data_IF_297661166465
#
_entry.id   IF_297661166465
#
_cell.length_a   1.000
_cell.length_b   1.000
_cell.length_c   1.000
_cell.angle_alpha   90.00
_cell.angle_beta   90.00
_cell.angle_gamma   90.00
#
_symmetry.space_group_name_H-M   'P 1'
#
loop_
_entity.id
_entity.type
_entity.pdbx_description
1 polymer ?
#
# COMPACT_ATOMS: atom_id res chain seq x y z
N UNK A 1 25.21 -34.20 -3.09
CA UNK A 1 24.86 -33.56 -1.79
C UNK A 1 23.67 -32.59 -1.75
N UNK A 2 22.72 -32.81 -2.26
CA UNK A 2 21.57 -31.20 -2.38
C UNK A 2 21.90 -30.56 -1.19
N UNK A 3 22.37 -29.62 -0.83
CA UNK A 3 21.92 -28.51 0.19
C UNK A 3 20.93 -27.98 -0.59
N UNK A 4 19.44 -28.82 -0.06
CA UNK A 4 17.81 -28.13 0.01
C UNK A 4 18.36 -27.02 0.84
N UNK A 5 18.71 -25.59 0.30
CA UNK A 5 18.37 -24.19 0.95
C UNK A 5 16.82 -24.67 1.48
N UNK A 6 16.19 -24.66 2.03
CA UNK A 6 14.86 -24.39 2.57
C UNK A 6 14.65 -22.81 2.32
N UNK A 7 13.95 -22.32 1.20
CA UNK A 7 14.09 -21.04 0.84
C UNK A 7 13.02 -20.74 1.79
N UNK A 8 12.66 -21.20 3.23
CA UNK A 8 11.81 -20.32 3.68
C UNK A 8 12.60 -19.45 4.85
N UNK A 9 13.47 -18.54 4.15
CA UNK A 9 13.96 -17.34 4.94
C UNK A 9 12.64 -16.06 4.60
N UNK A 10 12.43 -15.59 5.65
CA UNK A 10 11.77 -13.89 5.95
C UNK A 10 12.50 -13.25 4.89
N UNK A 11 11.43 -12.77 3.92
CA UNK A 11 11.90 -11.53 2.88
C UNK A 11 11.18 -10.37 3.11
N UNK A 12 11.89 -9.70 2.63
CA UNK A 12 11.36 -8.08 2.53
C UNK A 12 10.83 -8.03 1.09
N UNK A 13 9.05 -7.51 1.03
CA UNK A 13 8.07 -6.76 0.37
C UNK A 13 8.50 -6.23 0.10
N UNK A 14 8.43 -5.86 -1.66
CA UNK A 14 8.17 -4.52 -2.03
C UNK A 14 6.31 -4.17 -2.63
N UNK A 15 5.67 -3.23 -2.10
CA UNK A 15 4.31 -3.56 -2.13
C UNK A 15 3.99 -2.01 -2.87
N UNK A 16 3.83 -2.07 -4.55
CA UNK A 16 3.67 -1.40 -5.12
C UNK A 16 2.34 -1.35 -5.07
N UNK A 17 1.77 -0.30 -4.60
CA UNK A 17 0.16 0.06 -4.36
C UNK A 17 -0.30 0.86 -5.32
N UNK A 18 -1.06 0.63 -6.45
CA UNK A 18 -2.13 1.29 -7.47
C UNK A 18 -3.05 1.97 -7.14
N UNK A 19 -3.82 2.94 -7.24
CA UNK A 19 -4.96 3.43 -6.66
C UNK A 19 -5.99 2.74 -7.73
N UNK A 20 -6.69 2.01 -7.25
CA UNK A 20 -7.94 1.93 -8.41
C UNK A 20 -9.13 2.69 -8.20
N UNK A 21 -10.18 2.63 -9.70
CA UNK A 21 -10.75 4.07 -10.41
C UNK A 21 -12.10 3.50 -8.71
N UNK A 22 -12.15 2.37 -8.85
CA UNK A 22 -13.30 1.98 -8.11
C UNK A 22 -13.39 1.43 -6.28
N UNK A 23 -11.80 2.26 -6.01
CA UNK A 23 -12.19 2.25 -4.47
C UNK A 23 -11.45 4.01 -4.24
N UNK A 24 -11.66 4.36 -2.73
CA UNK A 24 -11.10 5.79 -2.91
C UNK A 24 -9.70 5.40 -2.04
N UNK A 25 -8.72 5.71 -2.35
CA UNK A 25 -7.15 5.80 -1.41
C UNK A 25 -6.72 4.98 -1.88
N UNK A 26 -5.78 4.00 -0.81
CA UNK A 26 -4.91 3.08 -1.25
C UNK A 26 -5.47 2.16 -0.05
N UNK A 27 -6.29 2.40 1.00
CA UNK A 27 -6.87 1.32 1.80
C UNK A 27 -6.09 0.68 3.00
N UNK A 28 -4.88 1.91 3.28
CA UNK A 28 -4.24 1.09 4.27
C UNK A 28 -4.45 2.32 5.17
N UNK A 29 -3.79 2.13 7.08
CA UNK A 29 -3.72 3.22 7.71
C UNK A 29 -2.06 2.70 8.09
N UNK A 30 -1.38 3.92 9.00
CA UNK A 30 -0.64 4.24 9.99
C UNK A 30 -0.81 4.34 10.78
N UNK A 31 0.19 4.00 11.97
CA UNK A 31 0.43 4.04 12.79
C UNK A 31 1.97 4.04 13.58
N UNK A 32 2.22 4.88 14.49
CA UNK A 32 3.60 4.38 15.08
C UNK A 32 3.49 4.12 16.63
N UNK A 33 4.01 3.23 17.17
CA UNK A 33 4.49 3.15 18.57
C UNK A 33 5.21 3.21 19.15
N UNK A 34 4.90 3.70 20.19
CA UNK A 34 5.43 4.36 21.66
C UNK A 34 6.61 3.74 21.99
N UNK A 35 7.85 3.99 21.73
CA UNK A 35 8.84 3.19 22.07
C UNK A 35 9.47 2.43 21.07
N UNK A 36 8.93 2.32 19.91
CA UNK A 36 9.47 1.20 18.76
C UNK A 36 9.56 2.42 17.89
N UNK A 37 11.04 2.35 17.03
CA UNK A 37 11.24 3.32 15.90
C UNK A 37 10.24 2.54 14.66
N UNK A 38 9.75 3.48 13.41
CA UNK A 38 9.59 2.99 12.79
C UNK A 38 7.99 3.78 12.52
N UNK A 39 7.56 3.19 11.68
CA UNK A 39 5.94 3.27 10.81
C UNK A 39 5.03 1.87 11.04
N UNK A 40 4.18 1.66 10.83
CA UNK A 40 3.72 0.49 10.79
C UNK A 40 2.24 0.41 10.20
N UNK A 41 1.96 -0.70 9.70
CA UNK A 41 0.70 -0.54 8.95
C UNK A 41 -0.16 -1.08 10.29
N UNK A 42 -1.27 -0.49 10.34
CA UNK A 42 -2.64 -0.21 11.54
C UNK A 42 -3.63 -0.97 11.07
N UNK A 43 -3.74 -1.12 9.64
CA UNK A 43 -5.18 -1.49 9.19
C UNK A 43 -5.18 -1.80 7.21
N UNK A 44 -5.59 -2.34 7.33
CA UNK A 44 -5.63 -2.66 5.62
C UNK A 44 -6.80 -3.33 5.74
N UNK A 45 -7.71 -2.38 4.57
CA UNK A 45 -9.18 -2.53 4.49
C UNK A 45 -8.89 -3.78 3.43
N UNK A 46 -10.08 -4.61 3.31
CA UNK A 46 -10.60 -5.90 2.16
C UNK A 46 -11.05 -5.21 1.19
N UNK A 47 -10.48 -5.49 -0.01
CA UNK A 47 -10.43 -5.68 -1.31
C UNK A 47 -9.99 -4.19 -1.87
N UNK A 48 -9.18 -3.92 -0.93
CA UNK A 48 -8.24 -2.22 -1.25
C UNK A 48 -7.27 -2.72 -2.01
N UNK A 49 -6.34 -1.52 -3.14
CA UNK A 49 -5.38 -1.69 -3.41
C UNK A 49 -4.25 -2.01 -2.81
N UNK A 50 -4.31 -1.69 -1.80
CA UNK A 50 -2.84 -2.39 -0.56
C UNK A 50 -2.71 -3.97 -0.05
N UNK A 51 -4.51 -4.01 0.04
CA UNK A 51 -4.42 -5.80 0.25
C UNK A 51 -4.32 -6.39 -1.19
N UNK A 52 -4.32 -5.71 -2.12
CA UNK A 52 -3.97 -6.22 -3.24
C UNK A 52 -2.85 -6.41 -3.64
N UNK A 53 -1.97 -5.33 -3.14
CA UNK A 53 -0.41 -5.38 -3.09
C UNK A 53 0.19 -6.20 -2.27
N UNK A 54 -0.57 -6.80 -1.71
CA UNK A 54 0.21 -7.90 -0.49
C UNK A 54 0.59 -7.19 0.57
N UNK A 55 0.32 -5.61 0.92
CA UNK A 55 0.30 -5.31 2.47
C UNK A 55 -0.24 -6.07 3.47
N UNK A 56 0.21 -5.78 5.01
CA UNK A 56 -0.76 -6.51 5.46
C UNK A 56 -0.34 -6.14 7.14
N UNK A 57 -1.68 -6.19 8.10
CA UNK A 57 -1.42 -5.31 9.13
C UNK A 57 -0.43 -6.19 9.77
N UNK A 58 0.08 -5.00 10.60
CA UNK A 58 1.59 -4.97 11.24
C UNK A 58 3.02 -5.03 10.86
N UNK A 59 2.92 -4.68 9.51
CA UNK A 59 4.22 -4.92 8.58
C UNK A 59 5.16 -3.10 8.81
N UNK A 60 6.15 -3.23 9.04
CA UNK A 60 6.91 -2.28 9.40
C UNK A 60 7.56 -1.81 7.83
N UNK A 61 7.28 -1.00 8.16
CA UNK A 61 7.60 0.40 6.96
C UNK A 61 9.18 1.02 6.83
N UNK A 62 10.24 0.53 5.86
CA UNK A 62 11.41 0.52 5.56
C UNK A 62 11.48 1.79 4.63
N UNK A 63 10.71 1.23 3.41
CA UNK A 63 11.14 2.57 2.82
C UNK A 63 9.82 3.14 2.12
N UNK A 64 9.58 4.30 1.32
CA UNK A 64 8.53 4.77 0.47
C UNK A 64 8.85 5.36 -0.71
N UNK A 65 8.78 5.21 -1.60
CA UNK A 65 8.60 5.80 -2.70
C UNK A 65 10.73 5.45 -3.10
N UNK A 66 11.12 4.57 -2.49
CA UNK A 66 12.42 4.24 -2.41
C UNK A 66 13.52 5.23 -1.74
N UNK A 67 12.94 5.52 -0.82
CA UNK A 67 13.56 6.54 0.14
C UNK A 67 13.56 5.98 1.61
N UNK A 68 13.96 6.00 2.32
CA UNK A 68 14.39 5.05 3.91
C UNK A 68 13.75 6.66 4.92
N UNK A 69 12.83 5.63 5.43
CA UNK A 69 12.26 6.20 6.16
C UNK A 69 12.48 6.44 7.84
N UNK A 70 13.69 5.90 8.00
CA UNK A 70 14.32 5.60 9.86
C UNK A 70 13.97 6.75 10.28
N UNK A 71 14.46 8.12 9.44
CA UNK A 71 14.66 9.60 10.52
C UNK A 71 13.38 10.18 10.04
N UNK A 72 12.41 9.88 9.26
CA UNK A 72 11.09 10.57 9.11
C UNK A 72 9.87 10.54 10.17
N UNK A 73 9.66 11.66 10.46
CA UNK A 73 8.36 11.91 11.04
C UNK A 73 7.07 10.92 10.59
N UNK A 74 5.87 10.88 11.51
CA UNK A 74 4.50 10.07 10.63
C UNK A 74 4.07 11.30 9.34
N UNK A 75 4.00 12.36 9.85
CA UNK A 75 3.85 13.28 8.77
C UNK A 75 4.95 13.15 7.57
N UNK A 76 5.65 13.49 7.81
CA UNK A 76 6.63 12.98 6.71
C UNK A 76 6.29 12.08 6.22
N UNK A 77 6.51 10.90 6.56
CA UNK A 77 6.38 9.50 6.03
C UNK A 77 5.19 9.84 5.11
N UNK A 78 3.90 10.02 5.76
CA UNK A 78 2.63 10.40 5.01
C UNK A 78 2.89 11.21 3.38
N UNK A 79 3.61 12.54 3.76
CA UNK A 79 3.94 13.27 2.41
C UNK A 79 4.45 12.45 1.68
N UNK A 80 5.38 11.65 1.97
CA UNK A 80 6.19 10.70 0.93
C UNK A 80 5.23 10.03 0.37
N UNK A 81 4.02 8.73 1.03
CA UNK A 81 3.10 7.97 0.33
C UNK A 81 2.42 9.03 -0.75
N UNK A 82 1.80 10.50 -0.52
CA UNK A 82 1.26 11.01 -1.37
C UNK A 82 2.13 12.02 -2.43
N UNK A 83 3.62 11.66 -2.27
CA UNK A 83 3.93 12.31 -3.51
C UNK A 83 4.11 12.01 -5.11
N UNK A 84 3.63 10.43 -5.19
CA UNK A 84 3.41 10.08 -6.18
C UNK A 84 2.00 10.26 -6.42
N UNK A 85 1.42 10.60 -7.34
CA UNK A 85 -0.15 10.62 -7.98
C UNK A 85 -0.39 9.28 -8.90
N UNK A 86 -1.30 8.81 -7.38
CA UNK A 86 -2.13 7.36 -8.08
C UNK A 86 -1.51 5.81 -7.93
N UNK A 87 -0.03 6.55 -7.09
CA UNK A 87 0.22 5.24 -6.74
C UNK A 87 1.63 5.17 -5.96
N UNK A 88 1.94 4.49 -5.09
CA UNK A 88 2.87 4.50 -4.11
C UNK A 88 3.72 3.31 -4.04
N UNK A 89 4.93 2.97 -3.70
CA UNK A 89 5.88 1.95 -3.34
C UNK A 89 5.92 1.88 -1.75
N UNK A 90 5.43 0.63 -1.32
CA UNK A 90 6.38 0.58 0.19
C UNK A 90 7.36 -0.52 0.47
N UNK A 91 8.50 -0.50 0.75
CA UNK A 91 9.25 -1.70 1.55
C UNK A 91 8.68 -2.16 2.80
N UNK A 92 8.13 -3.41 2.79
CA UNK A 92 7.56 -3.44 4.13
C UNK A 92 8.65 -5.04 4.71
N UNK A 93 8.50 -5.08 5.89
CA UNK A 93 8.83 -6.48 6.54
C UNK A 93 7.79 -6.84 7.69
N UNK A 94 7.50 -7.97 7.39
CA UNK A 94 6.55 -8.58 8.93
C UNK A 94 7.81 -8.65 10.10
N UNK A 95 6.75 -8.78 10.83
CA UNK A 95 7.48 -8.87 12.69
C UNK A 95 8.74 -10.11 12.38
N UNK A 96 8.74 -10.93 11.31
CA UNK A 96 9.27 -12.15 11.09
C UNK A 96 10.26 -11.73 10.74
N UNK A 97 10.54 -11.22 9.23
CA UNK A 97 11.47 -10.52 8.48
C UNK A 97 11.96 -9.49 9.73
N UNK A 98 11.65 -8.78 9.92
CA UNK A 98 12.32 -7.73 10.67
C UNK A 98 12.93 -7.69 11.71
N UNK A 99 12.23 -9.44 12.38
CA UNK A 99 13.74 -10.34 13.50
C UNK A 99 14.38 -11.05 12.76
N UNK A 100 14.45 -11.20 11.45
CA UNK A 100 15.47 -11.95 10.57
C UNK A 100 16.56 -11.49 10.53
N UNK A 101 16.09 -10.19 9.68
CA UNK A 101 17.08 -9.14 9.28
C UNK A 101 17.91 -8.56 10.37
N UNK A 102 17.04 -8.10 11.28
CA UNK A 102 18.12 -7.71 13.00
C UNK A 102 19.06 -7.76 12.99
N UNK A 103 18.90 -9.93 13.53
CA UNK A 103 19.34 -10.69 13.76
C UNK A 103 20.33 -10.99 13.38
N UNK A 104 20.60 -10.97 12.22
CA UNK A 104 21.53 -10.81 10.95
C UNK A 104 22.38 -10.19 10.50
N UNK A 105 22.42 -8.52 10.93
CA UNK A 105 22.37 -7.55 11.09
C UNK A 105 22.67 -7.36 9.41
N UNK A 106 21.46 -7.59 8.91
CA UNK A 106 21.56 -7.11 7.18
C UNK A 106 20.45 -5.74 7.19
N UNK A 107 20.41 -4.80 6.45
CA UNK A 107 20.13 -3.70 6.53
C UNK A 107 19.10 -3.83 5.57
N UNK A 108 17.79 -3.39 5.52
CA UNK A 108 16.99 -3.94 4.37
C UNK A 108 17.02 -2.49 3.60
N UNK A 109 16.89 -2.39 2.16
CA UNK A 109 16.76 -1.73 1.66
C UNK A 109 16.28 -2.61 0.10
N UNK A 110 15.63 -1.66 -0.93
CA UNK A 110 14.89 -1.83 -2.39
C UNK A 110 15.80 -2.75 -2.85
N UNK A 111 17.51 -2.47 -2.93
CA UNK A 111 18.46 -3.42 -3.60
C UNK A 111 19.01 -4.86 -3.41
N UNK A 112 18.05 -5.21 -2.00
CA UNK A 112 18.56 -6.61 -2.14
C UNK A 112 18.18 -7.76 -3.39
N UNK A 113 18.64 -8.72 -2.75
CA UNK A 113 18.43 -9.39 -3.82
C UNK A 113 17.08 -10.15 -3.54
N UNK A 114 16.91 -10.63 -2.73
CA UNK A 114 15.54 -11.90 -2.30
C UNK A 114 14.56 -10.96 -2.14
N UNK A 115 14.00 -9.74 -2.54
CA UNK A 115 12.82 -9.03 -1.88
C UNK A 115 11.66 -9.21 -3.10
N UNK A 116 10.70 -9.97 -2.86
CA UNK A 116 9.28 -9.97 -3.07
C UNK A 116 8.59 -9.28 -3.40
N UNK A 117 8.75 -9.05 -5.06
CA UNK A 117 7.81 -7.58 -5.59
C UNK A 117 6.31 -8.02 -5.84
N UNK A 118 5.44 -7.16 -5.48
CA UNK A 118 4.31 -7.06 -5.43
C UNK A 118 3.51 -6.15 -5.75
N UNK A 119 2.70 -6.14 -7.08
CA UNK A 119 1.85 -4.97 -7.36
C UNK A 119 0.40 -5.17 -7.31
N UNK A 120 -0.22 -3.99 -6.90
CA UNK A 120 -2.26 -4.21 -7.27
C UNK A 120 -2.36 -4.93 -8.24
N UNK A 121 -2.99 -5.42 -8.77
CA UNK A 121 -3.33 -5.91 -9.97
C UNK A 121 -3.93 -5.17 -10.74
N UNK A 122 -4.18 -4.17 -12.44
CA UNK A 122 -4.74 -3.90 -12.55
C UNK A 122 -5.40 -4.77 -13.44
N UNK A 123 -6.73 -4.91 -12.81
CA UNK A 123 -7.35 -5.60 -13.32
C UNK A 123 -8.16 -5.11 -14.72
N UNK A 124 -7.60 -5.58 -15.47
CA UNK A 124 -7.97 -5.11 -17.09
C UNK A 124 -9.53 -5.06 -17.19
N UNK A 125 -10.36 -4.92 -16.20
CA UNK A 125 -11.66 -3.67 -16.70
C UNK A 125 -11.25 -2.41 -17.10
N UNK A 126 -10.42 -2.02 -17.48
CA UNK A 126 -10.29 -1.16 -18.76
C UNK A 126 -10.41 -1.88 -19.55
N UNK A 127 -11.71 -1.78 -20.33
CA UNK A 127 -11.47 -2.16 -21.84
C UNK A 127 -10.72 -1.67 -21.94
N UNK A 128 -10.38 -2.93 -22.98
CA UNK A 128 -9.70 -2.70 -24.16
C UNK A 128 -10.95 -2.29 -24.83
N UNK A 129 -10.56 -1.16 -25.25
CA UNK A 129 -11.35 -0.72 -25.84
C UNK A 129 -11.16 -1.03 -27.64
N UNK A 130 -12.04 -2.13 -27.20
CA UNK A 130 -12.20 -2.72 -28.97
C UNK A 130 -13.02 -2.04 -29.38
N UNK A 131 -12.68 -1.17 -30.34
CA UNK A 131 -13.52 -0.13 -31.19
C UNK A 131 -14.42 -1.45 -32.24
N UNK A 132 -15.02 -1.76 -31.27
CA UNK A 132 -16.34 -2.38 -31.80
C UNK A 132 -17.28 -1.09 -32.15
N UNK A 133 -17.60 -1.19 -33.90
CA UNK A 133 -18.67 -0.34 -33.51
C UNK A 133 -20.06 -0.59 -33.66
N UNK A 134 -20.69 -0.46 -32.17
CA UNK A 134 -22.00 -0.77 -32.33
C UNK A 134 -22.86 0.65 -32.12
N UNK A 135 -23.63 0.77 -32.86
CA UNK A 135 -24.72 1.53 -32.96
C UNK A 135 -25.49 1.20 -31.82
N UNK A 136 -25.51 1.91 -30.73
CA UNK A 136 -25.91 1.73 -30.10
C UNK A 136 -27.17 2.42 -29.73
N UNK A 137 -28.00 2.09 -29.12
CA UNK A 137 -28.99 2.36 -28.55
C UNK A 137 -28.73 2.80 -27.11
N UNK A 138 -28.97 4.07 -26.83
CA UNK A 138 -29.59 4.54 -26.43
C UNK A 138 -30.07 4.22 -24.97
N UNK A 139 -29.56 4.54 -24.12
CA UNK A 139 -30.32 4.21 -22.87
C UNK A 139 -29.82 5.29 -22.26
N UNK A 140 -30.84 6.05 -22.07
CA UNK A 140 -31.13 6.87 -20.97
C UNK A 140 -30.88 6.81 -19.84
N UNK A 141 -30.39 6.53 -19.08
CA UNK A 141 -30.66 6.55 -17.96
C UNK A 141 -29.59 6.49 -17.00
N UNK A 142 -28.95 6.21 -17.36
CA UNK A 142 -28.06 6.04 -16.52
C UNK A 142 -27.87 7.12 -15.60
N UNK A 143 -28.21 7.98 -15.17
CA UNK A 143 -28.08 8.59 -14.96
C UNK A 143 -27.94 8.89 -13.28
N UNK A 144 -27.55 9.37 -12.73
CA UNK A 144 -27.64 9.92 -11.78
C UNK A 144 -27.40 9.69 -11.09
N UNK A 145 -27.34 9.74 -10.36
CA UNK A 145 -26.55 9.33 -9.63
C UNK A 145 -25.69 9.37 -9.26
N UNK A 146 -25.40 9.46 -8.97
CA UNK A 146 -24.16 9.30 -8.62
C UNK A 146 -23.89 9.97 -7.92
N UNK A 147 -24.02 10.67 -7.96
CA UNK A 147 -23.74 11.67 -7.68
C UNK A 147 -23.00 11.71 -6.61
N UNK A 148 -23.33 11.74 -5.61
CA UNK A 148 -23.33 12.60 -4.15
C UNK A 148 -22.18 11.85 -3.73
N UNK A 149 -21.66 10.71 -4.18
CA UNK A 149 -20.70 10.64 -3.52
C UNK A 149 -19.78 11.15 -3.75
N UNK A 150 -19.34 11.66 -4.82
CA UNK A 150 -17.47 11.61 -5.40
C UNK A 150 -17.31 12.82 -4.08
N UNK A 151 -18.06 13.40 -3.66
CA UNK A 151 -17.72 14.44 -2.81
C UNK A 151 -17.31 13.88 -1.18
N UNK A 152 -17.66 12.68 -0.97
CA UNK A 152 -17.25 12.13 0.31
C UNK A 152 -15.71 11.67 -0.08
N UNK A 153 -15.61 11.19 -1.31
CA UNK A 153 -14.05 10.61 -1.64
C UNK A 153 -13.31 11.29 -1.53
N UNK A 154 -13.23 12.73 -1.75
CA UNK A 154 -12.17 13.63 -1.58
C UNK A 154 -11.70 13.72 -0.07
N UNK A 155 -12.75 13.79 0.76
CA UNK A 155 -12.21 13.75 2.41
C UNK A 155 -11.90 12.19 2.43
N UNK A 156 -12.46 11.25 2.45
CA UNK A 156 -12.00 10.04 2.56
C UNK A 156 -11.02 9.73 2.51
N UNK A 157 -10.29 10.13 1.58
CA UNK A 157 -9.05 9.92 0.75
C UNK A 157 -8.23 10.07 2.14
N UNK A 158 -8.60 11.72 2.30
CA UNK A 158 -7.37 11.95 3.76
C UNK A 158 -7.70 11.19 4.96
N UNK A 159 -8.80 10.60 4.77
CA UNK A 159 -9.30 10.09 6.23
C UNK A 159 -8.19 8.65 6.37
N UNK A 160 -8.44 8.17 5.47
CA UNK A 160 -7.52 7.02 5.07
C UNK A 160 -6.29 6.92 5.93
N UNK A 161 -5.60 7.60 5.88
CA UNK A 161 -4.17 7.69 6.60
C UNK A 161 -4.27 8.33 7.39
N UNK A 162 -4.85 9.23 7.70
CA UNK A 162 -4.60 10.23 8.95
C UNK A 162 -5.26 9.33 9.89
N UNK A 163 -5.95 8.11 10.28
CA UNK A 163 -6.75 7.58 10.91
C UNK A 163 -5.85 7.14 12.14
N UNK A 164 -4.50 6.64 11.72
CA UNK A 164 -4.15 6.31 12.57
C UNK A 164 -2.84 7.42 13.57
N UNK A 165 -2.95 8.33 12.97
CA UNK A 165 -2.37 9.31 13.67
C UNK A 165 -2.68 9.55 14.63
N UNK A 166 -4.09 9.54 14.81
CA UNK A 166 -4.55 9.95 16.11
C UNK A 166 -4.49 9.03 17.04
N UNK A 167 -4.47 7.97 16.55
CA UNK A 167 -4.43 6.20 17.57
C UNK A 167 -3.15 6.56 17.72
N UNK A 168 -1.84 7.10 17.43
CA UNK A 168 -0.40 6.90 18.03
C UNK A 168 -0.35 7.86 18.93
N UNK A 169 -1.05 9.25 19.06
CA UNK A 169 -0.86 10.12 19.57
C UNK A 169 -1.90 9.82 21.27
N UNK A 170 -2.88 9.06 21.36
CA UNK A 170 -3.80 8.87 22.86
C UNK A 170 -3.07 7.94 23.67
N UNK A 171 -2.17 7.47 23.17
CA UNK A 171 -1.42 6.78 24.89
C UNK A 171 -0.53 7.97 25.23
#
# INVERSE_FOLDING_TARGET
>A
MSNGLTTDAPVARLCHIIQLEDFDGYGFNLHAEKGKPGQFIGKVDEGSPAEAAGLKLGDRIIEVNGVNIANDNHKQVVQRIKSKQNETELLVVDSEADTYFKSNNITIHSGLPDILHLTTPITASTKIDSNEDKRGENSEDAQSQKSGKSVASADHEVGVIIVSLDIAYTI
#
